data_IF_062687459160
#
_entry.id   IF_062687459160
#
_cell.length_a   1.000
_cell.length_b   1.000
_cell.length_c   1.000
_cell.angle_alpha   90.00
_cell.angle_beta   90.00
_cell.angle_gamma   90.00
#
_symmetry.space_group_name_H-M   'P 1'
#
loop_
_entity.id
_entity.type
_entity.pdbx_description
1 polymer ?
#
# COMPACT_ATOMS: atom_id res chain seq x y z
N UNK A 1 11.33 -38.23 -35.64
CA UNK A 1 12.38 -37.59 -34.53
C UNK A 1 11.62 -36.15 -34.35
N UNK A 2 10.34 -35.51 -33.49
CA UNK A 2 9.80 -34.76 -33.35
C UNK A 2 10.87 -33.40 -32.63
N UNK A 3 11.20 -32.81 -33.11
CA UNK A 3 11.86 -31.62 -32.52
C UNK A 3 10.61 -30.47 -31.86
N UNK A 4 10.07 -31.45 -30.52
CA UNK A 4 9.73 -29.86 -29.31
C UNK A 4 10.57 -29.04 -29.09
N UNK A 5 10.02 -27.85 -29.66
CA UNK A 5 10.17 -26.42 -29.43
C UNK A 5 9.67 -26.14 -28.53
N UNK A 6 10.56 -26.34 -27.40
CA UNK A 6 10.13 -25.37 -25.74
C UNK A 6 10.18 -23.92 -26.09
N UNK A 7 9.03 -23.45 -26.20
CA UNK A 7 9.45 -22.32 -26.00
C UNK A 7 9.45 -21.34 -24.86
N UNK A 8 10.72 -21.07 -24.63
CA UNK A 8 10.69 -20.19 -22.77
C UNK A 8 9.68 -19.35 -22.95
N UNK A 9 8.90 -19.07 -22.06
CA UNK A 9 7.74 -17.70 -21.86
C UNK A 9 8.26 -16.73 -20.82
N UNK A 10 8.17 -15.68 -21.13
CA UNK A 10 8.40 -14.68 -19.46
C UNK A 10 7.22 -15.03 -19.11
N UNK A 11 7.50 -14.75 -17.98
CA UNK A 11 6.74 -14.94 -16.36
C UNK A 11 6.43 -14.21 -15.48
N UNK A 12 4.74 -13.58 -15.17
CA UNK A 12 5.05 -12.50 -14.41
C UNK A 12 4.96 -13.46 -12.81
N UNK A 13 5.11 -12.42 -11.56
CA UNK A 13 4.05 -12.61 -10.58
C UNK A 13 3.79 -11.39 -9.99
N UNK A 14 2.34 -11.36 -9.46
CA UNK A 14 1.54 -10.16 -9.28
C UNK A 14 0.66 -10.46 -8.18
N UNK A 15 0.77 -9.61 -7.08
CA UNK A 15 0.03 -9.23 -5.40
C UNK A 15 -0.49 -8.53 -5.58
N UNK A 16 -2.06 -8.61 -5.17
CA UNK A 16 -2.77 -7.00 -5.02
C UNK A 16 -3.45 -7.56 -3.74
N UNK A 17 -2.86 -6.67 -2.63
CA UNK A 17 -3.57 -6.90 -1.71
C UNK A 17 -4.72 -5.50 -0.80
N UNK A 18 -5.60 -5.64 -0.27
CA UNK A 18 -6.34 -5.26 0.64
C UNK A 18 -6.90 -5.11 1.95
N UNK A 19 -6.09 -3.90 2.39
CA UNK A 19 -6.66 -4.22 3.83
C UNK A 19 -7.42 -3.04 4.30
N UNK A 20 -8.60 -3.47 4.87
CA UNK A 20 -9.24 -2.38 4.94
C UNK A 20 -10.01 -2.19 6.75
N UNK A 21 -9.75 -1.06 6.97
CA UNK A 21 -9.58 -1.38 8.77
C UNK A 21 -11.01 -0.17 9.05
N UNK A 22 -11.66 -1.15 9.43
CA UNK A 22 -13.00 -0.39 10.01
C UNK A 22 -12.97 0.89 10.33
N UNK A 23 -14.25 1.65 10.43
CA UNK A 23 -14.14 3.28 10.85
C UNK A 23 -13.85 3.38 12.49
N UNK A 24 -14.43 2.64 13.39
CA UNK A 24 -14.38 2.53 14.79
C UNK A 24 -13.15 2.06 15.12
N UNK A 25 -12.18 1.33 14.68
CA UNK A 25 -11.21 1.11 14.61
C UNK A 25 -9.95 2.41 14.40
N UNK A 26 -10.53 3.25 13.03
CA UNK A 26 -9.57 4.15 12.77
C UNK A 26 -9.92 5.00 14.15
N UNK A 27 -11.02 5.49 14.80
CA UNK A 27 -11.70 6.10 15.72
C UNK A 27 -10.87 5.69 16.60
N UNK A 28 -10.28 4.51 17.34
CA UNK A 28 -9.95 4.09 18.77
C UNK A 28 -8.62 4.61 18.67
N UNK A 29 -7.77 4.33 17.14
CA UNK A 29 -6.67 4.22 17.15
C UNK A 29 -6.29 6.16 17.66
N UNK A 30 -7.12 6.93 16.77
CA UNK A 30 -6.90 8.33 16.88
C UNK A 30 -7.16 8.60 18.15
N UNK A 31 -8.27 8.51 19.06
CA UNK A 31 -8.48 8.75 20.33
C UNK A 31 -7.59 8.40 21.32
N UNK A 32 -6.85 7.52 20.84
CA UNK A 32 -6.03 6.76 21.59
C UNK A 32 -4.80 7.53 21.55
N UNK A 33 -3.99 8.26 20.43
CA UNK A 33 -2.91 9.12 19.67
C UNK A 33 -3.40 10.73 20.67
N UNK A 34 -4.42 11.25 20.32
CA UNK A 34 -4.46 11.97 21.03
C UNK A 34 -4.50 12.13 23.15
N UNK A 35 -5.34 10.86 23.39
CA UNK A 35 -5.00 10.45 25.00
C UNK A 35 -3.57 10.61 25.08
N UNK A 36 -2.88 10.24 24.27
CA UNK A 36 -1.14 10.05 24.56
C UNK A 36 -0.40 11.04 24.61
N UNK A 37 -0.62 11.87 23.57
CA UNK A 37 -0.39 13.34 23.81
C UNK A 37 -0.67 14.26 24.41
N UNK A 38 -1.99 14.11 24.54
CA UNK A 38 -2.15 15.38 25.68
C UNK A 38 -2.59 15.07 27.20
N UNK A 39 -1.51 15.50 27.91
CA UNK A 39 -1.58 14.76 29.45
C UNK A 39 -2.31 15.63 30.10
N UNK A 40 -2.87 15.66 31.19
CA UNK A 40 -3.58 17.14 31.98
C UNK A 40 -4.92 18.10 31.50
N UNK A 41 -5.44 18.66 32.22
CA UNK A 41 -6.58 19.85 32.23
C UNK A 41 -7.19 20.23 31.27
N UNK A 42 -6.29 20.19 30.46
CA UNK A 42 -6.32 20.59 28.75
C UNK A 42 -7.16 19.81 27.94
N UNK A 43 -7.30 18.72 28.72
CA UNK A 43 -8.04 17.53 27.75
C UNK A 43 -9.65 17.54 27.58
N UNK A 44 -10.17 18.62 28.24
CA UNK A 44 -11.56 18.18 28.29
C UNK A 44 -12.06 18.93 26.51
N UNK A 45 -11.53 20.44 26.51
CA UNK A 45 -11.69 21.45 25.74
C UNK A 45 -11.64 20.73 24.44
N UNK A 46 -10.59 20.34 24.45
CA UNK A 46 -9.62 19.74 23.24
C UNK A 46 -10.46 18.45 22.56
N UNK A 47 -10.45 17.46 23.84
CA UNK A 47 -11.46 16.12 23.62
C UNK A 47 -12.58 16.46 22.84
N UNK A 48 -13.13 17.74 23.19
CA UNK A 48 -14.66 17.58 22.20
C UNK A 48 -14.81 18.04 21.08
N UNK A 49 -13.34 19.59 20.92
CA UNK A 49 -13.56 19.88 19.53
C UNK A 49 -12.19 18.94 18.56
N UNK A 50 -12.01 18.05 19.13
CA UNK A 50 -10.82 16.91 18.41
C UNK A 50 -11.79 16.09 18.04
N UNK A 51 -12.67 15.44 19.03
CA UNK A 51 -13.62 14.04 18.96
C UNK A 51 -14.79 14.85 17.63
N UNK A 52 -15.05 15.90 17.61
CA UNK A 52 -16.38 16.07 16.63
C UNK A 52 -15.40 16.52 14.98
N UNK A 53 -13.97 16.98 15.41
CA UNK A 53 -13.35 17.12 13.76
C UNK A 53 -12.90 16.01 13.36
N UNK A 54 -12.40 15.06 14.71
CA UNK A 54 -12.34 13.52 14.08
C UNK A 54 -13.58 13.13 13.29
N UNK A 55 -14.51 12.96 14.15
CA UNK A 55 -15.52 12.43 13.32
C UNK A 55 -16.15 12.72 12.32
N UNK A 56 -16.04 13.91 12.08
CA UNK A 56 -16.05 14.68 10.72
C UNK A 56 -14.87 14.27 9.31
N UNK A 57 -13.75 14.21 9.60
CA UNK A 57 -12.58 13.77 9.13
C UNK A 57 -12.56 12.37 9.42
N UNK A 58 -13.10 11.65 9.82
CA UNK A 58 -12.63 9.65 9.56
C UNK A 58 -14.21 9.90 9.00
N UNK A 59 -14.70 10.18 8.07
CA UNK A 59 -15.82 9.49 7.19
C UNK A 59 -15.92 8.56 6.59
N UNK A 60 -14.83 7.57 6.34
CA UNK A 60 -14.88 6.44 5.68
C UNK A 60 -14.16 5.45 6.21
N UNK A 61 -13.83 4.27 5.71
CA UNK A 61 -12.88 3.33 5.70
C UNK A 61 -11.43 3.56 5.62
N UNK A 62 -10.70 3.29 6.44
CA UNK A 62 -9.26 3.60 5.85
C UNK A 62 -8.89 2.17 4.87
N UNK A 63 -8.33 2.23 3.76
CA UNK A 63 -8.12 1.54 2.72
C UNK A 63 -6.14 1.38 2.99
N UNK A 64 -5.46 0.37 3.63
CA UNK A 64 -4.29 0.04 2.82
C UNK A 64 -4.22 -0.76 1.80
N UNK A 65 -3.77 -0.30 0.74
CA UNK A 65 -3.26 -1.61 -0.43
C UNK A 65 -1.58 -1.64 -0.76
N UNK A 66 -1.34 -2.98 -0.45
CA UNK A 66 0.00 -2.87 -1.15
C UNK A 66 -0.03 -3.64 -2.57
N UNK A 67 0.87 -3.29 -3.88
CA UNK A 67 0.44 -3.76 -4.60
C UNK A 67 2.10 -4.32 -5.09
N UNK A 68 2.02 -5.62 -5.72
CA UNK A 68 3.45 -5.57 -6.37
C UNK A 68 3.69 -6.82 -7.80
N UNK A 69 4.19 -5.87 -8.79
CA UNK A 69 4.35 -6.78 -9.69
C UNK A 69 5.61 -7.08 -10.24
N UNK A 70 6.31 -8.31 -10.73
CA UNK A 70 7.46 -8.42 -10.90
C UNK A 70 7.37 -9.39 -12.08
N UNK A 71 7.41 -8.63 -13.66
CA UNK A 71 7.90 -9.19 -14.78
C UNK A 71 9.70 -9.98 -14.70
N UNK A 72 9.04 -10.72 -15.27
CA UNK A 72 10.68 -11.59 -15.54
C UNK A 72 10.59 -12.03 -16.79
N UNK A 73 12.34 -12.32 -17.19
CA UNK A 73 12.92 -12.92 -18.43
C UNK A 73 12.57 -14.58 -18.16
N UNK A 74 12.27 -15.02 -19.43
CA UNK A 74 12.08 -16.86 -19.20
C UNK A 74 13.55 -17.76 -18.06
N UNK A 75 14.66 -16.89 -18.06
CA UNK A 75 15.68 -16.98 -17.50
C UNK A 75 15.77 -17.08 -16.02
N UNK A 76 14.62 -16.17 -15.36
CA UNK A 76 14.37 -15.83 -14.05
C UNK A 76 14.89 -14.58 -14.03
N UNK A 77 15.60 -14.12 -15.07
CA UNK A 77 15.99 -12.36 -14.35
C UNK A 77 14.93 -11.31 -14.47
N UNK A 78 14.93 -10.79 -13.11
CA UNK A 78 13.86 -9.28 -13.35
C UNK A 78 13.89 -8.53 -14.74
N UNK A 79 12.85 -8.16 -15.21
CA UNK A 79 12.41 -7.59 -16.22
C UNK A 79 12.05 -6.31 -15.93
N UNK A 80 11.13 -6.23 -15.27
CA UNK A 80 10.34 -5.01 -14.12
C UNK A 80 9.64 -5.41 -13.35
N UNK A 81 10.15 -4.40 -12.24
CA UNK A 81 9.67 -4.22 -10.81
C UNK A 81 8.28 -3.09 -10.75
N UNK A 82 7.45 -2.95 -10.50
CA UNK A 82 6.48 -2.04 -9.78
C UNK A 82 6.52 -2.98 -8.54
N UNK A 83 6.08 -1.86 -7.28
CA UNK A 83 5.73 -1.78 -6.21
C UNK A 83 5.07 -0.67 -5.88
N UNK A 84 4.05 -0.61 -5.06
CA UNK A 84 2.71 0.32 -5.06
C UNK A 84 2.01 0.26 -3.52
N UNK A 85 2.10 1.57 -2.80
CA UNK A 85 1.61 1.41 -1.67
C UNK A 85 0.65 2.69 -1.95
N UNK A 86 -0.70 2.11 -1.19
CA UNK A 86 -1.62 3.07 -1.37
C UNK A 86 -2.82 3.42 -0.04
N UNK A 87 -2.55 4.45 0.18
CA UNK A 87 -3.38 4.24 1.62
C UNK A 87 -4.41 5.35 1.33
N UNK A 88 -5.74 5.18 1.43
CA UNK A 88 -6.85 5.90 1.82
C UNK A 88 -7.91 6.34 2.58
N UNK A 89 -8.08 7.20 3.01
CA UNK A 89 -9.25 7.48 4.18
C UNK A 89 -10.14 8.44 3.52
N UNK A 90 -11.46 7.55 3.29
CA UNK A 90 -12.58 8.06 2.42
C UNK A 90 -12.12 8.26 1.04
N UNK A 91 -12.24 9.56 0.97
CA UNK A 91 -11.59 9.89 -0.87
C UNK A 91 -10.50 10.59 -1.31
N UNK A 92 -9.99 11.06 0.01
CA UNK A 92 -8.06 11.74 0.12
C UNK A 92 -7.59 10.37 0.26
N UNK A 93 -6.69 10.52 -0.17
CA UNK A 93 -5.49 8.88 0.10
C UNK A 93 -4.28 9.66 -1.03
N UNK A 94 -3.09 8.78 -0.95
CA UNK A 94 -1.68 9.04 -1.08
C UNK A 94 -1.65 7.47 -1.60
N UNK A 95 -0.88 7.50 -2.64
CA UNK A 95 -0.21 6.79 -3.50
C UNK A 95 1.42 7.08 -3.56
N UNK A 96 2.68 6.08 -2.99
CA UNK A 96 3.88 5.76 -3.53
C UNK A 96 3.63 4.80 -4.51
N UNK A 97 4.57 4.70 -5.59
CA UNK A 97 5.18 3.89 -6.14
C UNK A 97 6.54 3.73 -6.50
N UNK A 98 7.13 2.37 -6.38
CA UNK A 98 8.67 2.23 -7.35
C UNK A 98 8.40 1.52 -8.08
N UNK A 99 9.27 2.15 -9.17
CA UNK A 99 9.51 1.46 -10.26
C UNK A 99 10.73 1.08 -11.22
N UNK A 100 10.99 0.23 -10.79
CA UNK A 100 12.12 -0.37 -11.28
C UNK A 100 12.45 -1.32 -12.91
N UNK A 101 13.35 -0.57 -13.86
CA UNK A 101 13.99 -1.18 -15.08
C UNK A 101 15.10 -1.38 -14.92
N UNK A 102 16.34 -2.76 -15.87
CA UNK A 102 17.44 -2.54 -15.94
C UNK A 102 17.65 -1.59 -17.08
N UNK A 103 18.68 -0.35 -16.72
CA UNK A 103 19.12 0.10 -17.95
C UNK A 103 20.01 -0.79 -18.92
N UNK A 104 20.55 -2.04 -18.42
CA UNK A 104 21.40 -2.46 -19.13
C UNK A 104 21.20 -3.78 -18.92
N UNK A 105 20.98 -5.02 -20.02
CA UNK A 105 21.34 -6.40 -19.73
C UNK A 105 22.46 -6.88 -20.46
N UNK A 106 23.54 -7.54 -20.08
CA UNK A 106 24.12 -8.35 -20.78
C UNK A 106 23.53 -9.80 -20.85
N UNK A 107 23.28 -10.69 -21.75
CA UNK A 107 23.35 -11.88 -21.59
C UNK A 107 24.36 -12.72 -22.73
N UNK A 108 25.11 -13.78 -22.15
CA UNK A 108 26.18 -14.19 -22.51
C UNK A 108 25.32 -14.93 -23.51
N UNK A 109 25.44 -15.43 -24.98
CA UNK A 109 25.14 -16.44 -25.94
C UNK A 109 25.86 -17.76 -26.22
#
# INVERSE_FOLDING_TARGET
MGKFLWTVVDYKIEADTYNYIPKDDVRAILKGLVEGILKGDELSDVKNDIGDNLDKQVNGRMLYNDYLLIEYYSDGWPKKIVKQEKNMIGNNGKLSQKYIIPCYRSVQH
#
